data_IF_805493254075
#
_entry.id   IF_805493254075
#
_cell.length_a   1.000
_cell.length_b   1.000
_cell.length_c   1.000
_cell.angle_alpha   90.00
_cell.angle_beta   90.00
_cell.angle_gamma   90.00
#
_symmetry.space_group_name_H-M   'P 1'
#
loop_
_entity.id
_entity.type
_entity.pdbx_description
1 polymer ?
#
# COMPACT_ATOMS: atom_id res chain seq x y z
N UNK A 1 35.18 0.35 -46.86
CA UNK A 1 33.59 0.03 -46.82
C UNK A 1 34.15 -0.29 -44.87
N UNK A 2 33.76 0.91 -44.34
CA UNK A 2 33.72 0.61 -43.42
C UNK A 2 32.41 0.57 -42.83
N UNK A 3 32.29 -0.96 -42.39
CA UNK A 3 30.81 -2.05 -41.50
C UNK A 3 31.19 -1.00 -39.91
N UNK A 4 30.03 0.23 -40.05
CA UNK A 4 29.83 0.43 -38.70
C UNK A 4 28.80 -0.81 -38.20
N UNK A 5 29.67 -1.35 -36.79
CA UNK A 5 28.62 -2.09 -35.93
C UNK A 5 28.19 -1.18 -34.94
N UNK A 6 27.03 -0.93 -34.95
CA UNK A 6 26.18 -0.68 -33.83
C UNK A 6 26.56 -1.78 -32.59
N UNK A 7 26.95 -1.59 -32.26
CA UNK A 7 26.80 -2.48 -30.72
C UNK A 7 25.66 -2.16 -29.62
N UNK A 8 24.60 -2.97 -29.53
CA UNK A 8 23.33 -2.48 -28.60
C UNK A 8 24.16 -2.65 -27.56
N UNK A 9 23.06 -1.16 -26.87
CA UNK A 9 23.56 -1.03 -25.39
C UNK A 9 22.86 -2.14 -24.92
N UNK A 10 22.72 -3.31 -24.51
CA UNK A 10 21.34 -3.59 -23.99
C UNK A 10 21.78 -3.96 -22.71
N UNK A 11 22.19 -3.11 -21.63
CA UNK A 11 22.20 -3.06 -20.45
C UNK A 11 21.22 -1.44 -20.25
N UNK A 12 20.94 -0.93 -20.89
CA UNK A 12 19.62 0.31 -20.56
C UNK A 12 18.55 -0.16 -20.78
N UNK A 13 18.30 -0.97 -21.77
CA UNK A 13 16.72 -1.48 -22.21
C UNK A 13 16.64 -2.48 -21.38
N UNK A 14 17.12 -2.96 -20.49
CA UNK A 14 16.66 -4.16 -19.38
C UNK A 14 16.32 -3.88 -17.94
N UNK A 15 17.45 -3.00 -17.73
CA UNK A 15 16.91 -1.52 -16.45
C UNK A 15 15.75 -0.82 -16.57
N UNK A 16 15.33 -0.17 -17.67
CA UNK A 16 14.04 0.39 -17.84
C UNK A 16 13.32 -0.45 -18.01
N UNK A 17 13.13 -1.24 -18.58
CA UNK A 17 11.75 -2.89 -18.60
C UNK A 17 11.53 -3.23 -17.30
N UNK A 18 12.88 -3.48 -16.20
CA UNK A 18 12.34 -3.56 -14.94
C UNK A 18 11.66 -3.05 -14.13
N UNK A 19 12.47 -1.20 -14.27
CA UNK A 19 11.40 -0.46 -13.34
C UNK A 19 9.79 0.00 -14.15
N UNK A 20 10.09 0.06 -15.25
CA UNK A 20 8.50 -0.18 -15.80
C UNK A 20 7.83 -1.62 -15.29
N UNK A 21 8.01 -2.71 -15.35
CA UNK A 21 7.39 -4.20 -14.81
C UNK A 21 7.40 -3.91 -13.04
N UNK A 22 8.21 -3.21 -12.22
CA UNK A 22 8.25 -2.89 -10.89
C UNK A 22 7.29 -2.49 -10.33
N UNK A 23 6.82 -1.19 -11.23
CA UNK A 23 6.07 0.03 -10.77
C UNK A 23 4.80 -0.77 -11.48
N UNK A 24 4.34 -1.08 -12.49
CA UNK A 24 3.32 -1.52 -12.88
C UNK A 24 2.51 -2.86 -11.15
N UNK A 25 3.66 -3.48 -11.11
CA UNK A 25 3.36 -4.81 -10.28
C UNK A 25 3.35 -3.76 -8.93
N UNK A 26 3.96 -2.58 -8.32
CA UNK A 26 3.52 -1.73 -7.33
C UNK A 26 2.08 -1.42 -7.51
N UNK A 27 1.97 -0.87 -8.27
CA UNK A 27 0.34 0.02 -9.07
C UNK A 27 -0.72 -1.18 -8.76
N UNK A 28 -0.17 -2.46 -8.90
CA UNK A 28 -1.46 -3.56 -8.92
C UNK A 28 -1.46 -4.26 -7.47
N UNK A 29 -0.97 -3.59 -6.75
CA UNK A 29 -0.45 -3.81 -5.01
C UNK A 29 0.27 -5.50 -4.64
N UNK A 30 0.73 -5.29 -5.81
CA UNK A 30 1.64 -6.93 -6.12
C UNK A 30 2.83 -6.68 -5.32
N UNK A 31 3.09 -6.32 -3.77
CA UNK A 31 4.49 -5.41 -3.13
C UNK A 31 5.29 -6.36 -3.21
N UNK A 32 5.12 -7.66 -2.92
CA UNK A 32 6.47 -8.70 -2.71
C UNK A 32 6.77 -9.14 -4.18
N UNK A 33 6.07 -9.33 -5.11
CA UNK A 33 6.64 -9.15 -6.27
C UNK A 33 7.20 -7.93 -7.00
N UNK A 34 6.97 -6.84 -6.84
CA UNK A 34 7.35 -5.58 -7.13
C UNK A 34 9.30 -5.77 -6.23
N UNK A 35 8.68 -6.04 -4.58
CA UNK A 35 9.86 -5.69 -4.15
C UNK A 35 11.19 -6.51 -4.69
N UNK A 36 11.11 -7.78 -5.17
CA UNK A 36 11.94 -8.64 -5.93
C UNK A 36 12.33 -8.14 -7.16
N UNK A 37 11.77 -6.85 -8.26
CA UNK A 37 12.53 -6.30 -8.73
C UNK A 37 13.43 -5.22 -8.19
N UNK A 38 12.37 -4.52 -7.37
CA UNK A 38 13.88 -3.50 -7.06
C UNK A 38 14.70 -3.76 -6.21
N UNK A 39 14.87 -4.83 -5.77
CA UNK A 39 16.58 -5.69 -5.70
C UNK A 39 17.23 -6.20 -6.45
N UNK A 40 16.67 -6.67 -7.66
CA UNK A 40 17.52 -6.93 -8.27
C UNK A 40 18.11 -5.33 -9.57
N UNK A 41 17.00 -4.13 -9.60
CA UNK A 41 17.40 -2.78 -9.60
C UNK A 41 18.66 -2.74 -9.13
N UNK A 42 18.71 -2.65 -7.55
CA UNK A 42 19.34 -2.64 -6.17
C UNK A 42 20.75 -3.08 -6.46
N UNK A 43 20.28 -4.22 -7.58
CA UNK A 43 22.22 -4.46 -7.43
C UNK A 43 22.73 -4.52 -8.59
N UNK A 44 22.08 -4.19 -9.52
CA UNK A 44 22.27 -3.08 -10.67
C UNK A 44 22.78 -1.71 -10.93
N UNK A 45 22.30 -1.35 -10.40
CA UNK A 45 22.26 0.56 -9.32
C UNK A 45 22.06 0.91 -7.98
N UNK A 46 23.46 0.99 -7.15
CA UNK A 46 23.69 0.12 -6.09
C UNK A 46 23.05 1.79 -5.40
N UNK A 47 23.59 2.68 -6.70
CA UNK A 47 23.20 4.50 -6.05
C UNK A 47 22.28 5.09 -6.40
N UNK A 48 21.53 4.30 -6.98
CA UNK A 48 20.09 5.16 -7.27
C UNK A 48 19.23 5.01 -6.09
N UNK A 49 19.13 6.42 -6.10
CA UNK A 49 18.03 6.20 -4.36
C UNK A 49 16.47 5.91 -4.87
N UNK A 50 15.80 6.32 -6.13
CA UNK A 50 14.76 5.90 -6.15
C UNK A 50 13.96 5.02 -5.97
N UNK A 51 15.32 3.66 -6.45
CA UNK A 51 14.91 1.76 -5.86
C UNK A 51 14.85 1.71 -4.31
N UNK A 52 15.33 2.57 -3.86
CA UNK A 52 15.31 2.38 -2.20
C UNK A 52 14.10 3.15 -1.58
N UNK A 53 13.75 3.93 -2.38
CA UNK A 53 12.32 4.35 -1.65
C UNK A 53 11.83 3.82 -2.48
N UNK A 54 11.37 3.14 -3.51
CA UNK A 54 10.51 2.28 -3.64
C UNK A 54 10.51 1.02 -3.33
N UNK A 55 11.52 0.00 -2.70
CA UNK A 55 11.06 -0.52 -1.62
C UNK A 55 10.66 -0.02 -0.41
N UNK A 56 10.61 0.85 0.07
CA UNK A 56 9.68 1.59 1.22
C UNK A 56 8.27 1.49 1.16
N UNK A 57 8.34 2.03 -0.20
CA UNK A 57 6.84 2.14 -0.83
C UNK A 57 6.03 0.63 -0.80
N UNK A 58 6.74 0.12 -1.07
CA UNK A 58 6.32 -1.83 -1.30
C UNK A 58 5.97 -2.07 -0.10
N UNK A 59 6.93 -2.40 1.06
CA UNK A 59 6.71 -2.38 1.89
C UNK A 59 5.85 -1.80 2.85
N UNK A 60 5.60 -0.67 2.84
CA UNK A 60 4.26 0.02 3.48
C UNK A 60 3.17 -0.59 2.74
N UNK A 61 3.60 -0.99 1.55
CA UNK A 61 1.50 -0.74 0.90
C UNK A 61 1.83 0.47 0.25
N UNK A 62 2.60 1.35 0.07
CA UNK A 62 2.16 2.89 0.01
C UNK A 62 1.31 2.94 -1.54
N UNK A 63 0.28 3.50 -1.56
CA UNK A 63 -0.63 4.00 -3.08
C UNK A 63 -1.32 5.49 -2.78
N UNK A 64 -0.98 6.12 -3.98
CA UNK A 64 -1.38 7.58 -3.99
C UNK A 64 -2.82 7.70 -4.84
N UNK A 65 -3.74 8.17 -3.51
CA UNK A 65 -5.34 8.40 -4.55
C UNK A 65 -5.03 9.66 -4.86
N UNK A 66 -5.77 9.90 -5.56
CA UNK A 66 -6.23 11.66 -6.27
C UNK A 66 -7.49 11.92 -5.04
N UNK A 67 -7.64 13.59 -4.35
CA UNK A 67 -8.57 13.74 -3.54
C UNK A 67 -9.54 14.32 -4.57
N UNK A 68 -10.84 14.18 -4.95
CA UNK A 68 -11.91 14.89 -5.80
C UNK A 68 -11.65 16.24 -5.72
N UNK A 69 -11.83 16.90 -4.65
CA UNK A 69 -11.75 18.39 -4.36
C UNK A 69 -10.82 19.19 -5.02
N UNK A 70 -9.58 18.95 -4.60
CA UNK A 70 -8.23 19.46 -4.38
C UNK A 70 -7.44 18.78 -5.51
N UNK A 71 -7.25 17.52 -6.24
CA UNK A 71 -6.83 17.18 -7.17
C UNK A 71 -5.14 16.98 -6.46
N UNK A 72 -5.45 16.81 -4.90
CA UNK A 72 -3.76 16.54 -4.26
C UNK A 72 -4.11 15.10 -4.67
N UNK A 73 -2.51 14.60 -4.23
CA UNK A 73 -2.38 13.19 -3.94
C UNK A 73 -2.00 12.92 -2.87
N UNK A 74 -2.70 11.94 -2.33
CA UNK A 74 -3.02 11.52 -0.38
C UNK A 74 -2.71 10.14 -0.61
N UNK A 75 -1.37 10.06 -0.14
CA UNK A 75 -0.87 8.49 0.34
C UNK A 75 -1.84 8.02 1.02
N UNK A 76 -2.08 6.46 0.68
CA UNK A 76 -2.55 5.60 1.44
C UNK A 76 -1.47 4.42 2.13
N UNK A 77 -1.94 3.11 3.14
CA UNK A 77 -0.97 2.40 3.85
C UNK A 77 -1.49 0.98 3.54
N UNK A 78 -1.26 0.12 2.93
CA UNK A 78 -2.01 -1.02 2.44
C UNK A 78 -1.58 -2.30 4.01
N UNK A 79 0.30 -1.90 3.66
CA UNK A 79 0.42 -2.76 4.83
C UNK A 79 1.32 -2.33 6.10
N UNK A 80 0.84 -2.13 7.35
CA UNK A 80 0.94 -1.67 8.67
C UNK A 80 2.37 -2.40 8.80
N UNK A 81 3.39 -1.63 9.17
CA UNK A 81 4.82 -2.12 9.99
C UNK A 81 4.60 -1.08 11.23
N UNK A 82 4.84 -1.57 12.05
CA UNK A 82 5.46 -1.09 13.48
C UNK A 82 7.05 -0.57 13.56
N UNK A 83 7.79 -0.36 12.41
CA UNK A 83 9.09 -0.34 12.70
C UNK A 83 8.33 1.03 11.44
N UNK A 84 9.16 2.53 12.18
CA UNK A 84 8.65 3.94 11.64
C UNK A 84 9.13 3.87 10.35
N UNK A 85 8.67 4.30 9.56
CA UNK A 85 9.61 4.68 7.94
C UNK A 85 10.73 5.61 8.16
N UNK A 86 10.91 6.53 9.55
CA UNK A 86 12.64 7.18 9.67
C UNK A 86 13.04 6.29 9.67
N UNK A 87 12.59 5.25 10.62
CA UNK A 87 13.84 4.05 11.06
C UNK A 87 14.22 3.03 9.89
N UNK A 88 13.59 2.86 9.01
CA UNK A 88 13.81 2.15 7.96
C UNK A 88 14.81 2.30 7.05
N UNK A 89 15.94 1.38 7.20
CA UNK A 89 16.98 1.18 6.34
C UNK A 89 17.30 1.48 4.94
N UNK A 90 15.96 1.25 3.98
CA UNK A 90 16.27 1.90 2.28
C UNK A 90 15.86 3.57 2.60
N UNK A 91 14.65 3.79 3.34
CA UNK A 91 14.42 5.31 3.31
C UNK A 91 16.06 5.92 3.60
N UNK A 92 16.97 5.14 4.83
CA UNK A 92 17.91 5.93 5.06
C UNK A 92 18.71 6.14 4.17
N UNK A 93 19.04 5.63 3.30
CA UNK A 93 19.81 4.81 2.24
C UNK A 93 18.96 5.70 1.06
N UNK A 94 18.27 6.02 0.48
CA UNK A 94 17.78 7.06 -0.24
C UNK A 94 17.88 7.91 0.05
N UNK A 95 17.50 8.77 1.33
CA UNK A 95 17.81 9.62 1.38
C UNK A 95 19.42 10.28 1.68
N UNK A 96 20.26 9.23 1.91
CA UNK A 96 21.80 9.51 2.13
C UNK A 96 21.61 9.52 0.94
N UNK A 97 21.60 8.94 -0.37
CA UNK A 97 22.51 8.48 -1.94
C UNK A 97 21.71 10.00 -2.86
N UNK A 98 20.53 10.50 -2.27
CA UNK A 98 19.89 11.89 -3.07
C UNK A 98 20.50 13.11 -2.85
N UNK A 99 21.55 12.89 -3.85
CA UNK A 99 22.26 14.45 -4.20
C UNK A 99 21.18 15.35 -4.79
N UNK A 100 20.55 15.51 -5.55
CA UNK A 100 19.87 16.31 -5.38
C UNK A 100 18.60 16.68 -4.47
N UNK A 101 18.61 18.24 -3.54
CA UNK A 101 18.55 18.77 -2.40
C UNK A 101 16.85 18.90 -2.03
N UNK A 102 16.29 19.01 -3.91
CA UNK A 102 14.92 18.81 -3.94
C UNK A 102 13.95 16.89 -4.05
N UNK A 103 15.01 16.66 -4.31
CA UNK A 103 14.45 15.25 -4.21
C UNK A 103 14.87 14.77 -2.72
N UNK A 104 15.85 14.68 -2.41
CA UNK A 104 15.72 14.43 -0.88
C UNK A 104 14.73 15.08 -0.10
N UNK A 105 14.30 16.54 -0.75
CA UNK A 105 13.15 17.50 0.68
C UNK A 105 12.09 16.43 -0.10
N UNK A 106 11.75 15.68 -1.15
CA UNK A 106 10.61 14.97 -1.22
C UNK A 106 10.49 13.28 -0.40
N UNK A 107 11.98 12.92 0.02
CA UNK A 107 11.76 11.41 0.36
C UNK A 107 11.29 12.21 1.97
N UNK A 108 11.83 13.07 2.48
CA UNK A 108 11.88 13.69 3.93
C UNK A 108 10.53 13.85 4.54
N UNK A 109 10.14 14.70 3.58
CA UNK A 109 8.46 15.19 3.21
C UNK A 109 7.61 13.90 3.54
N UNK A 110 7.49 13.25 2.13
CA UNK A 110 6.63 11.87 2.31
C UNK A 110 6.57 10.93 3.47
N UNK A 111 7.89 10.61 3.52
CA UNK A 111 8.36 9.86 4.98
C UNK A 111 7.92 10.22 6.28
N UNK A 112 7.63 11.81 6.69
CA UNK A 112 6.97 12.01 7.75
C UNK A 112 5.59 11.76 7.45
N UNK A 113 4.88 12.43 6.08
CA UNK A 113 3.41 11.93 6.11
C UNK A 113 2.67 10.40 6.46
N UNK A 114 3.82 9.76 5.51
CA UNK A 114 3.63 8.13 6.12
C UNK A 114 4.17 7.76 7.30
N UNK A 115 4.52 8.27 8.24
CA UNK A 115 4.37 7.63 9.28
C UNK A 115 3.54 8.20 10.19
N UNK A 116 3.14 9.78 9.91
CA UNK A 116 2.33 10.19 10.79
C UNK A 116 1.07 9.57 10.17
N UNK A 117 0.70 9.22 9.00
CA UNK A 117 -0.45 8.23 8.75
C UNK A 117 -0.32 6.99 9.57
N UNK A 118 0.46 6.25 9.45
CA UNK A 118 1.17 4.68 9.97
C UNK A 118 0.62 4.85 11.26
N UNK A 119 1.80 6.15 12.51
CA UNK A 119 1.18 6.16 13.54
C UNK A 119 -0.62 6.51 14.09
N UNK A 120 -1.14 7.09 13.56
CA UNK A 120 -3.13 7.19 12.80
C UNK A 120 -3.28 5.76 13.14
N UNK A 121 -2.87 5.16 12.33
CA UNK A 121 -3.37 3.37 12.30
C UNK A 121 -3.06 2.68 13.21
N UNK A 122 -1.92 2.77 13.72
CA UNK A 122 -1.37 1.87 15.11
C UNK A 122 -2.56 1.83 16.32
N UNK A 123 -2.48 3.41 16.09
CA UNK A 123 -3.23 4.50 17.76
C UNK A 123 -4.35 3.67 17.81
N UNK A 124 -5.18 3.83 16.23
CA UNK A 124 -7.18 3.11 16.68
C UNK A 124 -6.83 1.61 16.57
N UNK A 125 -6.08 0.86 15.86
CA UNK A 125 -5.60 -0.60 16.35
C UNK A 125 -5.60 -0.85 17.52
N UNK A 126 -4.75 -0.24 18.32
CA UNK A 126 -4.49 -0.05 19.89
C UNK A 126 -5.12 -0.17 20.75
N UNK A 127 -6.02 1.15 20.49
CA UNK A 127 -7.75 1.19 21.29
C UNK A 127 -8.82 0.14 20.77
N UNK A 128 -8.69 -0.11 19.92
CA UNK A 128 -10.10 -0.85 19.43
C UNK A 128 -10.00 -2.47 20.16
N UNK A 129 -10.85 -3.07 20.32
CA UNK A 129 -10.32 -4.80 20.65
C UNK A 129 -10.57 -5.34 19.35
N UNK A 130 -9.67 -5.97 18.59
CA UNK A 130 -9.67 -6.36 17.50
C UNK A 130 -10.75 -7.69 17.13
N UNK A 131 -11.61 -7.72 16.39
CA UNK A 131 -12.39 -8.82 15.79
C UNK A 131 -11.92 -10.08 15.52
N UNK A 132 -12.51 -10.86 16.00
CA UNK A 132 -12.03 -12.62 15.97
C UNK A 132 -12.51 -12.87 14.26
N UNK A 133 -13.66 -12.45 14.17
CA UNK A 133 -14.05 -13.19 12.39
C UNK A 133 -14.26 -11.69 11.23
N UNK A 134 -13.88 -12.30 10.75
CA UNK A 134 -14.43 -11.46 9.41
C UNK A 134 -15.39 -12.05 8.57
N UNK A 135 -16.87 -11.65 8.06
CA UNK A 135 -17.49 -12.14 7.38
C UNK A 135 -17.53 -11.32 6.16
N UNK A 136 -16.80 -11.86 5.06
CA UNK A 136 -16.99 -11.33 3.68
C UNK A 136 -18.02 -11.88 3.14
N UNK A 137 -18.81 -11.57 2.46
CA UNK A 137 -19.85 -11.99 1.68
C UNK A 137 -20.19 -11.13 0.10
N UNK A 138 -21.07 -11.19 -0.98
CA UNK A 138 -21.53 -10.73 -1.53
C UNK A 138 -22.44 -9.98 -1.35
N UNK A 139 -22.89 -8.80 -1.30
CA UNK A 139 -24.32 -8.27 -0.81
C UNK A 139 -25.39 -8.16 -1.59
N UNK A 140 -24.89 -7.89 -3.11
CA UNK A 140 -26.03 -7.67 -4.35
C UNK A 140 -25.28 -7.91 -5.33
N UNK A 141 -26.24 -8.92 -6.35
CA UNK A 141 -26.10 -9.36 -7.47
C UNK A 141 -25.79 -7.70 -8.60
N UNK A 142 -25.25 -7.75 -9.78
CA UNK A 142 -25.47 -6.88 -10.51
C UNK A 142 -26.75 -6.02 -10.52
N UNK A 143 -28.01 -6.36 -10.61
CA UNK A 143 -29.34 -6.09 -10.66
C UNK A 143 -29.47 -5.02 -9.26
N UNK A 144 -28.80 -4.90 -8.20
CA UNK A 144 -28.91 -4.71 -7.03
C UNK A 144 -29.67 -5.39 -5.82
N UNK A 145 -30.04 -7.20 -6.29
CA UNK A 145 -30.92 -7.65 -5.64
C UNK A 145 -29.54 -8.04 -4.34
N UNK A 146 -30.34 -8.24 -3.36
CA UNK A 146 -29.83 -8.90 -2.01
C UNK A 146 -29.45 -10.29 -2.87
N UNK A 147 -28.22 -10.75 -2.31
CA UNK A 147 -27.83 -12.57 -2.52
C UNK A 147 -28.37 -13.26 -1.94
N UNK A 148 -27.96 -14.52 -2.14
CA UNK A 148 -28.44 -15.82 -0.80
C UNK A 148 -27.00 -15.82 0.13
N UNK A 149 -25.82 -15.63 -0.22
CA UNK A 149 -25.11 -15.23 0.54
C UNK A 149 -25.04 -14.49 1.73
N UNK A 150 -25.77 -13.02 1.06
CA UNK A 150 -26.25 -12.13 2.20
C UNK A 150 -26.96 -12.49 3.49
N UNK A 151 -27.94 -13.48 3.01
CA UNK A 151 -29.09 -14.26 3.96
C UNK A 151 -28.15 -15.03 4.99
N UNK A 152 -27.25 -15.54 4.39
CA UNK A 152 -26.42 -16.92 4.62
C UNK A 152 -25.55 -16.21 6.00
N UNK A 153 -24.40 -15.24 5.65
CA UNK A 153 -23.72 -14.35 6.28
C UNK A 153 -24.26 -13.94 7.52
N UNK A 154 -25.96 -13.38 7.44
CA UNK A 154 -26.55 -12.34 8.27
C UNK A 154 -26.70 -13.61 9.43
N UNK A 155 -27.01 -14.77 8.96
CA UNK A 155 -27.23 -16.29 9.87
C UNK A 155 -26.26 -16.65 11.17
N UNK A 156 -24.53 -16.97 10.16
CA UNK A 156 -23.56 -17.12 10.60
C UNK A 156 -23.47 -15.71 11.41
N UNK A 157 -23.24 -14.63 11.31
CA UNK A 157 -22.73 -13.50 12.24
C UNK A 157 -24.02 -13.64 13.49
N UNK A 158 -25.37 -14.28 13.74
CA UNK A 158 -25.65 -14.09 14.58
C UNK A 158 -25.34 -15.44 15.09
N UNK A 159 -25.17 -16.89 14.76
CA UNK A 159 -24.57 -17.80 15.21
C UNK A 159 -23.34 -17.54 16.04
N UNK A 160 -22.12 -16.93 15.51
CA UNK A 160 -21.12 -16.67 15.93
C UNK A 160 -20.98 -15.73 17.32
N UNK A 161 -22.30 -15.14 17.10
CA UNK A 161 -22.15 -14.06 18.49
C UNK A 161 -22.65 -14.51 19.27
N UNK A 162 -23.72 -15.17 19.03
CA UNK A 162 -24.50 -16.53 20.23
C UNK A 162 -23.33 -16.88 20.96
N UNK A 163 -21.86 -17.55 20.37
CA UNK A 163 -21.19 -18.33 20.80
C UNK A 163 -19.81 -17.29 21.45
N UNK A 164 -20.06 -16.22 21.48
CA UNK A 164 -19.16 -15.23 22.38
C UNK A 164 -18.16 -14.64 21.35
N UNK A 165 -18.25 -14.52 19.93
CA UNK A 165 -17.00 -14.43 19.20
C UNK A 165 -17.49 -12.46 18.65
N UNK A 166 -16.85 -12.00 18.75
CA UNK A 166 -16.46 -10.81 17.85
C UNK A 166 -16.62 -10.33 16.60
N UNK A 167 -17.75 -10.39 15.72
CA UNK A 167 -17.60 -10.68 14.26
C UNK A 167 -17.66 -9.29 13.88
N UNK A 168 -17.18 -8.91 13.09
CA UNK A 168 -17.18 -7.42 11.38
C UNK A 168 -18.05 -8.37 10.58
N UNK A 169 -19.43 -7.73 10.53
CA UNK A 169 -19.99 -7.78 9.69
C UNK A 169 -20.74 -6.50 8.91
N UNK A 170 -20.28 -6.14 8.03
CA UNK A 170 -20.52 -5.04 7.60
C UNK A 170 -21.66 -3.92 7.79
N UNK A 171 -22.46 -4.56 7.31
CA UNK A 171 -23.78 -4.03 7.13
C UNK A 171 -24.24 -3.68 8.43
N UNK A 172 -23.99 -4.79 9.60
CA UNK A 172 -24.00 -4.08 10.78
C UNK A 172 -23.07 -3.26 11.81
N UNK A 173 -21.87 -3.84 11.76
CA UNK A 173 -21.06 -3.21 12.42
C UNK A 173 -20.60 -1.72 11.53
N UNK A 174 -20.84 -1.30 10.94
CA UNK A 174 -20.89 -0.22 10.20
C UNK A 174 -22.25 0.88 10.14
N UNK A 175 -23.08 0.48 10.73
CA UNK A 175 -24.69 1.08 11.01
C UNK A 175 -24.61 1.20 12.61
N UNK A 176 -23.55 0.73 13.28
CA UNK A 176 -23.37 0.79 14.28
C UNK A 176 -22.39 1.83 14.77
N UNK A 177 -21.70 2.13 14.13
CA UNK A 177 -20.61 3.05 13.67
C UNK A 177 -20.57 4.17 12.96
N UNK A 178 -22.26 4.52 11.91
CA UNK A 178 -22.41 5.63 11.34
C UNK A 178 -22.94 6.59 12.01
N UNK A 179 -22.94 6.54 13.74
CA UNK A 179 -22.77 8.15 14.65
C UNK A 179 -21.56 8.27 15.32
N UNK A 180 -20.65 7.58 15.20
CA UNK A 180 -18.99 8.63 14.97
C UNK A 180 -18.78 8.81 13.92
N UNK A 181 -18.65 10.31 13.50
CA UNK A 181 -17.65 10.88 12.74
C UNK A 181 -16.66 10.37 12.15
N UNK A 182 -17.26 9.62 10.79
CA UNK A 182 -15.54 9.05 10.03
C UNK A 182 -14.96 10.54 9.08
N UNK A 183 -13.95 11.09 9.86
CA UNK A 183 -13.06 11.91 9.61
C UNK A 183 -12.70 10.76 8.02
N UNK A 184 -12.93 11.10 6.90
CA UNK A 184 -12.08 10.41 5.53
C UNK A 184 -11.12 10.66 5.72
N UNK A 185 -9.93 9.12 5.54
CA UNK A 185 -8.56 8.82 5.71
C UNK A 185 -8.58 9.20 4.45
#
# INVERSE_FOLDING_TARGET
CGVQQTVPILGFDEEALLWDRAEELRRSGEYDRAMSLYEQIAALCPDEPDVYWSKVLCRYGVEYVEEAESHRRIPTINRIQYTSVIDDEDYRKAVRLALNGDQRRIYILEAQSLDSLRGKILSVSLHEQPYDIFICYKESDRNGRRTEDSALAAGLYRALCAEGWRVFFSRITLEDKAGTEFEPY
#
